data_IF_669971908958
#
_entry.id   IF_669971908958
#
_cell.length_a   1.000
_cell.length_b   1.000
_cell.length_c   1.000
_cell.angle_alpha   90.00
_cell.angle_beta   90.00
_cell.angle_gamma   90.00
#
_symmetry.space_group_name_H-M   'P 1'
#
loop_
_entity.id
_entity.type
_entity.pdbx_description
1 polymer ?
#
# COMPACT_ATOMS: atom_id res chain seq x y z
N UNK A 1 -7.55 -16.84 -7.47
CA UNK A 1 -6.44 -16.25 -7.51
C UNK A 1 -5.83 -17.95 -6.91
N UNK A 2 -5.17 -18.79 -7.42
CA UNK A 2 -4.70 -20.29 -7.19
C UNK A 2 -3.89 -20.19 -6.14
N UNK A 3 -4.21 -20.92 -4.85
CA UNK A 3 -3.17 -21.17 -4.16
C UNK A 3 -1.83 -22.20 -4.67
N UNK A 4 -0.90 -22.04 -5.26
CA UNK A 4 0.07 -23.05 -5.28
C UNK A 4 0.03 -23.86 -4.51
N UNK A 5 0.97 -24.92 -4.50
CA UNK A 5 1.00 -26.06 -3.36
C UNK A 5 2.78 -25.59 -3.24
N UNK A 6 2.74 -25.52 -1.66
CA UNK A 6 3.96 -24.96 -1.41
C UNK A 6 5.32 -25.46 -2.48
N UNK A 7 5.45 -26.37 -2.25
CA UNK A 7 6.58 -27.11 -3.09
C UNK A 7 7.08 -26.72 -4.42
N UNK A 8 6.40 -26.17 -5.27
CA UNK A 8 5.84 -26.02 -6.64
C UNK A 8 6.27 -24.30 -6.37
N UNK A 9 5.85 -23.50 -5.56
CA UNK A 9 6.17 -22.23 -5.45
C UNK A 9 7.91 -21.88 -5.00
N UNK A 10 7.98 -23.18 -4.16
CA UNK A 10 9.64 -22.60 -4.00
C UNK A 10 10.44 -23.34 -4.83
N UNK A 11 9.89 -24.07 -5.60
CA UNK A 11 10.91 -24.32 -7.29
C UNK A 11 11.16 -23.15 -8.11
N UNK A 12 9.67 -22.44 -8.23
CA UNK A 12 9.99 -21.46 -9.37
C UNK A 12 10.25 -20.03 -8.83
N UNK A 13 10.41 -20.14 -7.33
CA UNK A 13 10.86 -18.72 -6.65
C UNK A 13 12.37 -19.24 -6.64
N UNK A 14 13.11 -20.30 -6.69
CA UNK A 14 14.56 -21.07 -6.68
C UNK A 14 15.30 -20.36 -7.97
N UNK A 15 14.39 -20.64 -9.00
CA UNK A 15 14.91 -20.43 -10.33
C UNK A 15 15.64 -19.11 -10.48
N UNK A 16 14.45 -18.26 -10.56
CA UNK A 16 14.21 -17.14 -10.79
C UNK A 16 15.66 -16.40 -10.18
N UNK A 17 15.46 -16.70 -8.65
CA UNK A 17 16.17 -15.75 -7.51
C UNK A 17 18.00 -16.47 -7.65
N UNK A 18 17.44 -17.61 -7.74
CA UNK A 18 19.28 -18.64 -7.68
C UNK A 18 20.01 -18.39 -8.10
N UNK A 19 20.32 -17.71 -9.80
CA UNK A 19 20.64 -18.37 -11.01
C UNK A 19 21.96 -16.44 -11.50
N UNK A 20 21.27 -15.63 -10.54
CA UNK A 20 22.50 -14.26 -10.64
C UNK A 20 23.07 -14.07 -10.11
N UNK A 21 24.54 -13.53 -10.63
CA UNK A 21 25.77 -13.15 -9.35
C UNK A 21 25.18 -12.32 -9.08
N UNK A 22 25.18 -12.08 -7.66
CA UNK A 22 24.57 -10.76 -6.57
C UNK A 22 26.09 -9.86 -7.11
N UNK A 23 25.52 -8.82 -7.40
CA UNK A 23 26.57 -7.66 -7.77
C UNK A 23 25.03 -6.50 -7.99
N UNK A 24 25.47 -5.95 -7.35
CA UNK A 24 24.13 -4.58 -6.67
C UNK A 24 25.01 -3.87 -7.49
N UNK A 25 24.11 -2.97 -8.26
CA UNK A 25 24.48 -2.14 -8.98
C UNK A 25 24.77 -0.92 -7.75
N UNK A 26 26.06 -0.27 -8.12
CA UNK A 26 26.60 0.74 -7.25
C UNK A 26 25.57 1.95 -6.74
N UNK A 27 24.43 1.64 -7.22
CA UNK A 27 23.41 3.32 -7.34
C UNK A 27 22.21 2.95 -7.23
N UNK A 28 21.92 1.36 -6.64
CA UNK A 28 20.43 1.10 -6.47
C UNK A 28 19.87 1.72 -5.17
N UNK A 29 18.86 2.73 -5.12
CA UNK A 29 18.75 3.47 -4.03
C UNK A 29 17.25 3.25 -3.67
N UNK A 30 16.26 2.14 -4.41
CA UNK A 30 14.88 1.38 -4.27
C UNK A 30 15.06 1.63 -2.67
N UNK A 31 13.63 1.81 -2.06
CA UNK A 31 13.30 1.53 -0.67
C UNK A 31 11.85 1.44 -0.60
N UNK A 32 11.83 -0.33 0.04
CA UNK A 32 10.65 -0.50 0.81
C UNK A 32 10.14 -0.49 1.93
N UNK A 33 8.52 0.72 2.06
CA UNK A 33 8.60 0.69 3.17
C UNK A 33 6.90 0.06 3.77
N UNK A 34 6.81 -0.09 5.08
CA UNK A 34 5.65 -0.67 5.52
C UNK A 34 4.70 0.48 6.30
N UNK A 35 3.39 0.96 5.88
CA UNK A 35 2.63 2.38 7.01
C UNK A 35 2.15 1.54 7.92
N UNK A 36 2.39 2.62 8.78
CA UNK A 36 1.98 2.23 10.05
C UNK A 36 0.86 2.79 10.53
N UNK A 37 0.29 1.90 11.75
CA UNK A 37 -1.53 2.30 11.96
C UNK A 37 -1.70 1.90 13.13
N UNK A 38 -2.70 3.25 13.95
CA UNK A 38 -3.45 2.54 15.27
C UNK A 38 -4.75 2.17 14.83
N UNK A 39 -5.04 1.00 16.09
CA UNK A 39 -6.72 -0.04 15.99
C UNK A 39 -6.53 -0.60 17.39
N UNK A 40 -7.72 -0.59 17.04
CA UNK A 40 -7.95 -1.60 18.66
C UNK A 40 -8.01 -3.01 18.33
N UNK A 41 -8.23 -3.50 19.28
CA UNK A 41 -8.46 -5.35 19.28
C UNK A 41 -9.99 -5.42 18.54
N UNK A 42 -9.48 -6.68 17.58
CA UNK A 42 -10.94 -6.97 16.95
C UNK A 42 -11.07 -6.49 15.58
N UNK A 43 -10.29 -5.32 15.36
CA UNK A 43 -10.53 -4.45 14.63
C UNK A 43 -9.87 -5.50 13.59
N UNK A 44 -10.28 -5.36 11.71
CA UNK A 44 -9.68 -5.38 10.49
C UNK A 44 -9.76 -4.10 9.52
N UNK A 45 -8.37 -4.74 8.56
CA UNK A 45 -7.91 -3.04 8.80
C UNK A 45 -6.44 -3.32 7.44
N UNK A 46 -5.98 -2.45 6.63
CA UNK A 46 -5.45 -2.87 5.83
C UNK A 46 -3.96 -1.90 6.25
N UNK A 47 -2.85 -2.37 5.85
CA UNK A 47 -1.59 -1.60 5.64
C UNK A 47 -1.09 -1.62 4.45
N UNK A 48 -0.37 -0.65 3.94
CA UNK A 48 0.18 -0.73 2.56
C UNK A 48 1.65 -0.93 2.57
N UNK A 49 2.06 -1.19 1.17
CA UNK A 49 4.05 -1.48 1.25
C UNK A 49 4.10 -0.35 -0.07
N UNK A 50 4.92 0.09 0.44
CA UNK A 50 5.25 1.18 -0.83
C UNK A 50 6.68 1.02 -1.02
N UNK A 51 6.74 1.26 -2.66
CA UNK A 51 7.98 1.17 -3.10
C UNK A 51 8.72 2.74 -3.19
N UNK A 52 9.81 3.17 -2.85
CA UNK A 52 10.13 4.30 -3.23
C UNK A 52 11.09 4.57 -3.75
N UNK A 53 11.94 5.78 -5.12
CA UNK A 53 13.19 5.75 -5.07
C UNK A 53 13.60 4.96 -5.75
N UNK A 54 12.34 4.10 -6.48
CA UNK A 54 13.16 2.91 -7.73
C UNK A 54 14.22 3.33 -8.28
N UNK A 55 15.27 3.20 -9.04
CA UNK A 55 15.95 4.13 -9.86
C UNK A 55 16.69 3.01 -11.21
N UNK A 56 15.64 1.74 -11.12
CA UNK A 56 16.04 0.37 -11.77
C UNK A 56 15.11 -0.48 -12.19
N UNK A 57 14.98 -0.83 -13.69
CA UNK A 57 13.87 -1.58 -14.36
C UNK A 57 13.90 -2.67 -12.92
N UNK A 58 12.97 -3.19 -13.13
CA UNK A 58 12.27 -4.39 -11.96
C UNK A 58 11.48 -5.22 -12.56
N UNK A 59 11.54 -6.74 -12.61
CA UNK A 59 10.77 -7.51 -13.25
C UNK A 59 10.29 -8.49 -12.51
N UNK A 60 11.09 -8.49 -11.18
CA UNK A 60 10.71 -9.89 -10.38
C UNK A 60 11.12 -8.86 -8.79
N UNK A 61 10.01 -9.44 -7.93
CA UNK A 61 10.40 -8.70 -6.09
C UNK A 61 9.91 -9.90 -5.97
N UNK A 62 10.44 -9.79 -4.38
CA UNK A 62 10.03 -10.88 -3.14
C UNK A 62 10.03 -10.05 -2.11
N UNK A 63 8.99 -10.25 -1.60
CA UNK A 63 9.08 -9.14 0.36
C UNK A 63 8.84 -10.50 1.49
N UNK A 64 9.41 -10.98 1.78
CA UNK A 64 9.45 -11.47 3.12
C UNK A 64 9.20 -10.61 4.07
N UNK A 65 8.00 -10.74 4.85
CA UNK A 65 7.50 -9.53 6.15
C UNK A 65 7.46 -10.64 7.26
N UNK A 66 7.64 -10.34 8.72
CA UNK A 66 7.15 -11.00 9.77
C UNK A 66 6.57 -9.97 11.20
N UNK A 67 5.69 -10.43 11.65
CA UNK A 67 5.09 -9.56 12.54
C UNK A 67 5.77 -9.79 14.05
N UNK A 68 5.76 -9.34 14.29
CA UNK A 68 6.59 -9.58 16.01
C UNK A 68 5.62 -10.02 16.95
N UNK A 69 4.47 -9.98 16.65
CA UNK A 69 3.50 -10.91 17.50
C UNK A 69 2.01 -11.62 16.99
N UNK A 70 1.13 -12.72 17.28
CA UNK A 70 0.67 -13.32 16.92
C UNK A 70 -0.97 -12.58 17.03
N UNK A 71 -0.64 -11.61 17.50
CA UNK A 71 -1.94 -10.93 17.92
C UNK A 71 -2.17 -10.03 16.84
N UNK A 72 -1.52 -10.05 15.89
CA UNK A 72 -1.81 -9.87 13.95
C UNK A 72 -1.47 -10.90 13.49
N UNK A 73 -2.96 -10.87 12.39
CA UNK A 73 -2.89 -11.89 11.54
C UNK A 73 -3.14 -10.96 10.11
N UNK A 74 -2.39 -11.37 9.35
CA UNK A 74 -3.31 -11.63 7.84
C UNK A 74 -3.63 -12.52 7.22
N UNK A 75 -4.86 -11.85 6.70
CA UNK A 75 -5.64 -12.88 6.12
C UNK A 75 -5.40 -12.37 4.37
N UNK A 76 -5.00 -11.90 3.56
CA UNK A 76 -4.68 -12.20 2.35
C UNK A 76 -3.89 -10.68 2.10
N UNK A 77 -3.33 -10.63 0.97
CA UNK A 77 -2.74 -9.91 -0.03
C UNK A 77 -3.47 -9.36 -1.31
N UNK A 78 -3.65 -7.90 -1.39
CA UNK A 78 -4.45 -7.54 -2.34
C UNK A 78 -3.39 -6.55 -3.30
N UNK A 79 -3.37 -6.90 -4.53
CA UNK A 79 -2.31 -6.18 -5.69
C UNK A 79 -3.32 -5.55 -6.99
N UNK A 80 -4.24 -5.05 -5.89
CA UNK A 80 -5.16 -4.49 -7.06
C UNK A 80 -4.88 -2.71 -6.61
N UNK A 81 -4.76 -1.60 -8.04
CA UNK A 81 -3.76 -0.35 -8.08
C UNK A 81 -2.18 -0.61 -7.73
N UNK A 82 -1.96 -1.77 -7.42
CA UNK A 82 -0.35 -1.90 -7.60
C UNK A 82 0.87 -1.62 -8.65
N UNK A 83 2.10 -1.59 -8.64
CA UNK A 83 2.92 -1.62 -9.60
C UNK A 83 3.08 -2.76 -10.35
N UNK A 84 2.00 -3.75 -9.94
CA UNK A 84 2.27 -4.55 -10.83
C UNK A 84 1.66 -4.81 -11.90
N UNK A 85 2.13 -4.95 -13.30
CA UNK A 85 1.85 -4.65 -14.05
C UNK A 85 0.29 -6.13 -14.71
N UNK A 86 -0.35 -6.10 -15.96
CA UNK A 86 -0.72 -7.59 -16.31
C UNK A 86 -0.49 -8.18 -16.58
N UNK A 87 1.07 -8.50 -16.82
CA UNK A 87 1.60 -9.74 -17.28
C UNK A 87 2.63 -10.09 -16.29
N UNK A 88 2.65 -9.67 -15.27
CA UNK A 88 2.86 -10.20 -13.98
C UNK A 88 1.88 -10.84 -12.89
N UNK A 89 2.14 -11.58 -12.35
CA UNK A 89 1.35 -12.77 -11.11
C UNK A 89 1.47 -12.46 -10.02
N UNK A 90 0.75 -12.04 -9.34
CA UNK A 90 1.50 -11.66 -7.75
C UNK A 90 0.77 -13.05 -6.66
N UNK A 91 1.92 -13.36 -6.25
CA UNK A 91 1.19 -14.56 -4.99
C UNK A 91 1.94 -14.12 -3.76
N UNK A 92 1.71 -14.37 -2.67
CA UNK A 92 1.43 -14.78 -1.80
C UNK A 92 1.49 -15.73 -0.89
N UNK A 93 2.40 -15.90 0.57
CA UNK A 93 2.12 -17.31 1.36
C UNK A 93 2.15 -16.69 2.88
N UNK A 94 0.71 -16.52 3.67
CA UNK A 94 0.93 -16.84 4.90
C UNK A 94 1.28 -18.03 5.70
N UNK A 95 2.20 -17.82 6.46
CA UNK A 95 2.04 -18.92 7.88
C UNK A 95 2.27 -18.50 9.13
N UNK A 96 1.60 -18.42 9.79
CA UNK A 96 1.88 -17.69 11.00
C UNK A 96 1.89 -16.46 10.70
N UNK A 97 2.99 -15.83 11.87
CA UNK A 97 3.42 -14.72 12.11
C UNK A 97 4.23 -14.53 10.86
N UNK A 98 4.44 -14.89 9.35
CA UNK A 98 5.47 -15.05 8.66
C UNK A 98 4.34 -14.20 7.15
N UNK A 99 4.72 -13.58 6.43
CA UNK A 99 4.25 -13.32 5.33
C UNK A 99 5.15 -13.33 3.96
N UNK A 100 5.26 -14.13 3.23
CA UNK A 100 5.88 -13.39 1.54
C UNK A 100 5.06 -13.06 0.68
N UNK A 101 5.15 -12.02 -0.08
CA UNK A 101 4.77 -11.89 -1.17
C UNK A 101 5.33 -11.38 -1.93
N UNK A 102 5.32 -11.94 -3.78
CA UNK A 102 6.11 -11.76 -5.00
C UNK A 102 5.15 -11.58 -6.49
N UNK A 103 6.01 -10.97 -6.56
CA UNK A 103 5.61 -10.43 -8.25
C UNK A 103 6.19 -11.24 -9.31
N UNK A 104 6.17 -11.83 -10.20
CA UNK A 104 6.83 -12.92 -11.20
C UNK A 104 6.25 -12.73 -12.65
N UNK A 105 7.06 -12.88 -13.30
CA UNK A 105 6.83 -12.02 -14.71
C UNK A 105 5.83 -13.33 -14.74
N UNK A 106 5.01 -12.95 -16.38
CA UNK A 106 4.60 -14.10 -16.91
C UNK A 106 6.07 -14.28 -18.18
N UNK A 107 5.93 -15.78 -18.19
CA UNK A 107 7.64 -15.67 -19.33
C UNK A 107 7.29 -15.44 -20.48
N UNK A 108 6.83 -14.56 -21.00
CA UNK A 108 6.51 -13.58 -22.15
C UNK A 108 7.44 -12.73 -22.46
N UNK A 109 8.94 -13.06 -23.56
CA UNK A 109 9.42 -11.91 -24.09
C UNK A 109 8.28 -11.08 -25.40
N UNK A 110 9.36 -9.60 -25.01
CA UNK A 110 9.78 -8.81 -23.87
C UNK A 110 9.34 -8.77 -22.08
N UNK A 111 10.37 -9.05 -21.60
CA UNK A 111 9.67 -9.53 -20.00
C UNK A 111 9.35 -7.97 -19.35
N UNK A 112 8.33 -7.73 -18.83
CA UNK A 112 6.97 -6.73 -18.13
C UNK A 112 8.42 -6.08 -17.08
N UNK A 113 8.44 -5.03 -17.04
CA UNK A 113 9.12 -4.16 -15.49
C UNK A 113 8.51 -2.95 -15.48
N UNK A 114 8.31 -2.71 -14.49
CA UNK A 114 8.81 -1.22 -13.79
C UNK A 114 10.01 -0.43 -13.47
N UNK A 115 9.64 0.54 -14.27
CA UNK A 115 11.07 1.25 -14.49
C UNK A 115 10.60 2.44 -13.84
N UNK A 116 11.58 2.95 -12.71
CA UNK A 116 11.96 4.30 -12.16
C UNK A 116 10.63 4.66 -11.71
N UNK A 117 9.89 3.66 -11.09
CA UNK A 117 8.33 3.71 -10.35
C UNK A 117 8.16 4.52 -9.19
N UNK A 118 7.71 5.14 -8.71
CA UNK A 118 7.49 4.72 -6.86
C UNK A 118 6.15 4.45 -7.04
N UNK A 119 5.59 3.41 -6.03
CA UNK A 119 4.08 3.74 -6.09
C UNK A 119 3.54 2.43 -5.06
N UNK A 120 2.52 1.52 -4.74
CA UNK A 120 2.18 0.87 -3.85
C UNK A 120 2.39 -0.65 -4.74
N UNK A 121 3.05 -1.67 -3.56
CA UNK A 121 3.49 -2.72 -3.98
C UNK A 121 2.12 -3.78 -4.01
N UNK A 122 1.57 -3.89 -2.26
CA UNK A 122 0.64 -4.17 -1.91
C UNK A 122 0.00 -3.65 -0.91
N UNK A 123 -1.29 -4.11 -0.44
CA UNK A 123 -2.14 -3.84 0.24
C UNK A 123 -2.70 -5.39 0.80
N UNK A 124 -2.12 -5.08 2.40
CA UNK A 124 -2.41 -6.19 3.33
C UNK A 124 -3.30 -6.04 4.36
N UNK A 125 -4.44 -7.11 4.35
CA UNK A 125 -5.67 -7.35 4.96
C UNK A 125 -5.38 -8.12 6.16
N UNK A 126 -5.97 -7.26 7.24
CA UNK A 126 -5.02 -7.70 8.48
C UNK A 126 -6.29 -8.15 9.47
N UNK A 127 -6.22 -8.49 10.61
CA UNK A 127 -7.21 -8.18 11.62
C UNK A 127 -6.09 -8.16 13.05
N UNK A 128 -6.36 -7.61 14.02
CA UNK A 128 -5.76 -7.47 15.54
C UNK A 128 -6.92 -8.23 16.01
N UNK A 129 -6.35 -9.55 16.88
CA UNK A 129 -6.81 -10.42 17.78
C UNK A 129 -7.64 -9.32 19.07
N UNK A 130 -9.10 -10.07 19.05
CA UNK A 130 -10.00 -9.55 20.06
C UNK A 130 -9.58 -9.00 21.21
N UNK A 131 -8.07 -10.70 21.84
CA UNK A 131 -7.78 -10.72 22.91
C UNK A 131 -6.67 -10.19 22.94
N UNK A 132 -5.93 -9.34 22.20
CA UNK A 132 -4.92 -8.72 22.20
C UNK A 132 -4.72 -7.23 23.28
N UNK A 133 -3.26 -7.62 23.93
CA UNK A 133 -3.57 -6.35 24.96
C UNK A 133 -3.01 -5.09 24.55
N UNK A 134 -2.84 -3.69 25.14
CA UNK A 134 -2.17 -2.64 24.20
C UNK A 134 -0.93 -3.07 24.05
N UNK A 135 -0.34 -3.06 22.58
CA UNK A 135 0.66 -3.45 22.16
C UNK A 135 1.63 -3.50 21.10
N UNK A 136 2.35 -2.98 20.77
CA UNK A 136 3.29 -2.46 19.81
C UNK A 136 3.37 -3.20 18.59
N UNK A 137 2.98 -4.05 17.37
CA UNK A 137 3.54 -5.16 16.64
C UNK A 137 4.21 -4.34 15.75
N UNK A 138 5.34 -5.20 15.45
CA UNK A 138 6.46 -4.26 14.38
C UNK A 138 6.56 -5.29 13.03
N UNK A 139 5.92 -4.61 11.83
CA UNK A 139 5.64 -5.28 10.38
C UNK A 139 7.16 -4.94 10.15
N UNK A 140 8.32 -6.15 9.89
CA UNK A 140 9.45 -6.00 9.80
C UNK A 140 9.97 -6.89 8.43
N UNK A 141 11.17 -6.79 7.72
CA UNK A 141 11.38 -7.69 6.80
C UNK A 141 12.03 -8.87 7.61
N UNK A 142 12.02 -10.16 6.82
CA UNK A 142 12.70 -11.09 7.35
C UNK A 142 14.44 -10.76 6.58
N UNK A 143 15.15 -11.06 6.77
CA UNK A 143 16.93 -11.39 6.42
C UNK A 143 17.35 -12.71 7.33
N UNK A 144 16.81 -13.81 6.38
CA UNK A 144 17.12 -15.50 7.14
C UNK A 144 17.98 -16.41 5.94
N UNK A 145 19.16 -16.42 6.28
CA UNK A 145 19.43 -17.62 5.96
C UNK A 145 18.75 -18.92 6.23
N UNK A 146 18.30 -19.41 4.92
CA UNK A 146 18.03 -21.10 5.59
C UNK A 146 18.41 -22.30 4.29
N UNK A 147 19.08 -23.11 4.71
CA UNK A 147 19.45 -24.03 3.82
C UNK A 147 18.39 -25.24 4.13
N UNK A 148 18.32 -25.96 2.60
CA UNK A 148 17.63 -27.32 2.94
C UNK A 148 18.52 -28.35 2.26
N UNK A 149 18.33 -29.52 2.26
CA UNK A 149 19.29 -30.65 1.28
C UNK A 149 18.54 -30.98 0.66
N UNK A 150 18.40 -31.54 -0.75
CA UNK A 150 17.99 -32.36 -1.47
C UNK A 150 19.12 -33.53 -2.28
N UNK A 151 18.77 -34.59 -2.01
CA UNK A 151 19.86 -35.93 -2.82
C UNK A 151 21.45 -35.56 -2.60
N UNK A 152 21.77 -35.20 -0.93
CA UNK A 152 23.07 -34.64 -0.63
C UNK A 152 23.62 -33.40 -1.17
N UNK A 153 22.54 -32.58 -1.67
CA UNK A 153 23.39 -31.15 -2.18
C UNK A 153 22.38 -29.94 -1.02
N UNK A 154 23.27 -28.91 -0.46
CA UNK A 154 22.61 -28.18 0.39
C UNK A 154 22.17 -26.80 -0.60
N UNK A 155 21.40 -26.73 -0.24
CA UNK A 155 20.68 -25.25 -1.01
C UNK A 155 20.66 -24.60 -0.12
N UNK A 156 21.24 -23.06 -0.44
CA UNK A 156 20.61 -21.61 0.23
C UNK A 156 19.73 -20.88 -0.20
N UNK A 157 18.66 -20.50 0.75
CA UNK A 157 17.72 -19.93 0.55
C UNK A 157 17.40 -18.62 1.36
N UNK A 158 17.90 -17.45 0.68
CA UNK A 158 17.86 -16.49 1.58
C UNK A 158 16.60 -15.69 1.10
N UNK A 159 15.74 -15.79 2.34
CA UNK A 159 14.88 -14.70 2.68
C UNK A 159 15.12 -13.25 3.12
N UNK A 160 15.13 -12.85 2.13
CA UNK A 160 15.25 -11.12 2.17
C UNK A 160 14.51 -10.54 1.43
N UNK A 161 14.08 -9.04 1.37
CA UNK A 161 13.92 -8.20 0.47
C UNK A 161 14.44 -7.92 -0.76
N UNK A 162 13.79 -8.71 -1.91
CA UNK A 162 14.60 -8.80 -3.21
C UNK A 162 13.72 -8.48 -4.18
N UNK A 163 14.48 -7.66 -5.31
CA UNK A 163 14.67 -7.31 -6.68
C UNK A 163 14.84 -8.03 -7.79
N UNK A 164 15.08 -8.52 -9.00
CA UNK A 164 15.31 -8.67 -10.09
C UNK A 164 15.15 -7.77 -11.37
N UNK A 165 16.45 -7.13 -12.09
CA UNK A 165 16.33 -6.52 -13.18
C UNK A 165 15.90 -7.24 -14.43
N UNK A 166 16.10 -6.46 -15.50
CA UNK A 166 16.10 -7.67 -17.22
C UNK A 166 17.04 -8.79 -17.23
N UNK A 167 18.19 -8.81 -17.17
CA UNK A 167 19.11 -9.52 -17.05
C UNK A 167 19.88 -10.53 -15.84
N UNK A 168 18.65 -10.46 -14.97
CA UNK A 168 18.78 -10.91 -13.57
C UNK A 168 19.37 -11.18 -12.59
N UNK A 169 19.87 -9.88 -12.27
CA UNK A 169 20.82 -9.06 -11.61
C UNK A 169 19.76 -8.95 -9.91
N UNK A 170 20.37 -9.49 -9.03
CA UNK A 170 19.98 -9.32 -7.82
C UNK A 170 19.87 -7.67 -7.14
N UNK A 171 18.96 -7.05 -6.99
CA UNK A 171 18.34 -5.21 -6.67
C UNK A 171 18.43 -6.03 -4.75
N UNK A 172 18.89 -5.06 -3.94
CA UNK A 172 18.53 -5.26 -2.47
C UNK A 172 18.26 -3.73 -2.40
N UNK A 173 16.81 -3.59 -2.35
CA UNK A 173 16.39 -2.31 -1.47
C UNK A 173 15.97 -1.93 -0.17
N UNK A 174 16.65 -0.95 0.15
CA UNK A 174 16.00 -0.42 2.23
C UNK A 174 15.31 -1.31 2.33
N UNK A 175 14.51 -1.18 3.50
CA UNK A 175 13.52 -1.40 4.34
C UNK A 175 13.47 -0.82 5.24
N UNK A 176 11.67 -0.61 5.21
CA UNK A 176 11.47 0.69 6.65
C UNK A 176 10.15 0.06 7.02
N UNK A 177 10.63 -0.71 8.12
CA UNK A 177 9.55 -1.29 9.31
C UNK A 177 8.15 -0.79 9.36
N UNK A 178 6.98 -1.34 9.23
CA UNK A 178 5.62 -0.27 9.61
C UNK A 178 5.81 -0.81 11.43
N UNK A 179 4.48 -0.22 11.90
CA UNK A 179 4.00 -0.44 13.25
C UNK A 179 2.69 -0.56 13.42
N UNK A 180 2.41 -1.68 13.76
CA UNK A 180 0.45 -1.72 14.39
C UNK A 180 0.84 -1.51 15.52
N UNK A 181 0.09 -0.36 16.12
CA UNK A 181 -0.28 -0.07 17.48
C UNK A 181 -1.86 -0.87 17.49
N UNK A 182 -1.91 -1.94 18.39
CA UNK A 182 -2.59 -1.91 18.90
C UNK A 182 -3.35 -1.52 20.59
N UNK A 183 -4.53 -0.67 20.73
CA UNK A 183 -5.24 -0.31 22.25
C UNK A 183 -6.40 -0.48 21.93
N UNK A 184 -6.58 -0.91 23.16
CA UNK A 184 -7.97 -1.09 24.12
C UNK A 184 -8.87 -0.03 24.11
N UNK A 185 -8.51 1.57 24.44
CA UNK A 185 -9.16 2.98 24.35
C UNK A 185 -8.17 3.49 22.98
N UNK A 186 -9.52 3.84 21.99
CA UNK A 186 -9.21 5.27 21.03
C UNK A 186 -10.56 5.55 22.19
N UNK A 187 -11.07 5.77 23.23
CA UNK A 187 -10.68 7.06 23.93
C UNK A 187 -9.27 7.92 23.09
N UNK A 188 -9.96 9.01 22.16
CA UNK A 188 -8.72 9.90 21.26
C UNK A 188 -8.04 10.40 22.31
N UNK A 189 -7.06 9.97 23.49
CA UNK A 189 -6.38 10.44 23.33
C UNK A 189 -5.48 11.54 21.52
N UNK A 190 -6.54 11.98 21.55
CA UNK A 190 -5.34 13.01 20.08
C UNK A 190 -4.34 12.84 20.56
N UNK A 191 -2.53 12.04 19.80
CA UNK A 191 -2.09 12.24 19.84
C UNK A 191 -1.83 13.46 19.39
N UNK A 192 -1.32 14.25 20.65
CA UNK A 192 -0.76 15.13 20.73
C UNK A 192 0.65 15.77 19.93
N UNK A 193 0.19 15.26 18.79
CA UNK A 193 0.96 15.42 17.82
C UNK A 193 0.18 15.16 16.33
N UNK A 194 -0.01 16.47 16.31
CA UNK A 194 -0.98 16.40 14.72
C UNK A 194 -2.47 16.72 14.50
N UNK A 195 -2.87 17.46 15.73
CA UNK A 195 -4.46 18.20 14.66
C UNK A 195 -3.61 19.08 14.00
N UNK A 196 -4.23 18.63 12.12
CA UNK A 196 -4.33 19.85 11.33
C UNK A 196 -4.15 21.23 11.66
N UNK A 197 -2.93 21.25 11.75
CA UNK A 197 -2.09 23.27 12.25
C UNK A 197 -2.49 23.92 11.52
N UNK A 198 -3.52 23.44 9.84
CA UNK A 198 -4.03 24.52 8.90
C UNK A 198 -5.94 23.73 8.14
N UNK A 199 -6.46 24.52 7.49
CA UNK A 199 -7.22 23.81 6.89
C UNK A 199 -6.76 23.39 5.39
N UNK A 200 -7.21 22.26 5.29
CA UNK A 200 -6.28 21.40 3.90
C UNK A 200 -7.34 20.83 2.95
N UNK A 201 -7.55 20.68 2.04
CA UNK A 201 -7.92 19.71 1.24
C UNK A 201 -7.28 19.24 0.17
N UNK A 202 -7.29 18.10 0.05
CA UNK A 202 -6.14 16.79 -0.49
C UNK A 202 -6.87 16.97 -2.06
N UNK A 203 -5.93 16.19 -2.93
CA UNK A 203 -6.63 16.11 -4.44
C UNK A 203 -7.10 14.67 -3.99
N UNK A 204 -8.08 14.52 -4.72
CA UNK A 204 -9.06 13.33 -5.01
C UNK A 204 -8.37 12.25 -5.41
N UNK A 205 -8.84 11.10 -5.22
CA UNK A 205 -7.98 9.85 -5.33
C UNK A 205 -9.23 8.45 -5.71
N UNK A 206 -9.27 7.94 -6.93
CA UNK A 206 -8.46 8.19 -7.52
C UNK A 206 -8.77 9.53 -8.56
N UNK A 207 -7.17 9.77 -9.37
CA UNK A 207 -7.93 10.71 -10.04
C UNK A 207 -6.75 10.71 -11.45
N UNK A 208 -7.19 10.28 -12.62
CA UNK A 208 -8.75 10.07 -12.95
C UNK A 208 -9.28 9.22 -12.50
N UNK A 209 -11.03 8.71 -12.03
CA UNK A 209 -11.45 8.30 -11.61
C UNK A 209 -12.22 7.93 -12.45
N UNK A 210 -13.46 6.49 -11.82
CA UNK A 210 -14.26 5.70 -12.70
C UNK A 210 -15.40 5.13 -11.81
N UNK A 211 -16.23 5.07 -11.57
CA UNK A 211 -17.04 6.30 -11.57
C UNK A 211 -17.26 7.02 -10.32
N UNK A 212 -16.25 6.30 -9.43
CA UNK A 212 -15.95 6.88 -7.32
C UNK A 212 -14.77 7.55 -7.51
N UNK A 213 -14.71 8.29 -6.87
CA UNK A 213 -13.29 8.87 -6.01
C UNK A 213 -13.48 9.55 -4.63
N UNK A 214 -12.45 9.57 -3.86
CA UNK A 214 -12.44 10.03 -2.36
C UNK A 214 -12.09 11.30 -2.60
N UNK A 215 -12.62 12.07 -1.51
CA UNK A 215 -11.61 13.61 -1.39
C UNK A 215 -11.37 13.40 -0.05
N UNK A 216 -10.66 14.07 0.75
CA UNK A 216 -9.91 13.90 1.76
C UNK A 216 -9.80 14.83 2.30
N UNK A 217 -9.90 15.83 3.47
CA UNK A 217 -9.48 17.28 4.24
C UNK A 217 -9.55 17.15 5.81
N UNK A 218 -8.97 17.95 5.70
CA UNK A 218 -8.58 17.81 7.21
C UNK A 218 -8.82 19.54 8.12
N UNK A 219 -9.33 19.29 9.40
CA UNK A 219 -9.69 20.48 10.03
C UNK A 219 -8.54 20.78 11.31
N UNK A 220 -8.31 22.10 11.69
CA UNK A 220 -7.53 22.41 13.04
C UNK A 220 -8.51 21.95 14.15
N UNK A 221 -9.83 22.63 13.16
CA UNK A 221 -10.92 23.01 14.60
C UNK A 221 -11.90 22.99 13.81
N UNK A 222 -13.16 22.26 15.23
CA UNK A 222 -14.18 21.94 14.71
C UNK A 222 -15.22 23.07 13.88
N UNK A 223 -15.56 22.44 12.61
CA UNK A 223 -16.18 23.27 11.75
C UNK A 223 -16.84 23.28 11.04
N UNK A 224 -18.14 24.59 10.63
CA UNK A 224 -19.02 23.99 9.86
C UNK A 224 -18.44 23.76 8.49
N UNK A 225 -18.53 22.42 7.47
CA UNK A 225 -17.76 22.16 6.23
C UNK A 225 -19.17 22.47 5.50
N UNK A 226 -18.85 22.62 3.90
CA UNK A 226 -19.75 22.39 2.71
C UNK A 226 -18.31 22.22 1.36
N UNK A 227 -18.70 21.18 1.05
CA UNK A 227 -18.05 20.57 0.21
C UNK A 227 -18.89 20.59 -1.53
N UNK A 228 -18.54 20.79 -2.54
CA UNK A 228 -19.81 21.14 -3.60
C UNK A 228 -18.53 20.69 -4.89
N UNK A 229 -19.37 20.03 -6.15
CA UNK A 229 -18.55 19.87 -7.37
C UNK A 229 -19.55 20.39 -8.43
N UNK A 230 -18.60 21.17 -9.00
CA UNK A 230 -18.94 22.02 -9.97
C UNK A 230 -18.54 21.38 -11.40
N UNK A 231 -19.18 21.79 -12.12
CA UNK A 231 -18.75 21.50 -13.80
C UNK A 231 -17.60 22.99 -14.51
N UNK A 232 -17.35 22.56 -15.61
CA UNK A 232 -16.35 23.89 -16.58
C UNK A 232 -17.13 24.79 -16.55
N UNK A 233 -18.16 25.04 -16.51
CA UNK A 233 -19.24 26.36 -16.70
C UNK A 233 -19.41 26.95 -15.27
N UNK A 234 -18.76 26.15 -14.24
CA UNK A 234 -19.13 26.80 -13.20
C UNK A 234 -20.06 26.44 -12.10
N UNK A 235 -21.56 25.80 -13.06
CA UNK A 235 -22.37 25.09 -12.21
C UNK A 235 -22.53 23.96 -11.58
N UNK A 236 -22.94 24.26 -10.29
CA UNK A 236 -22.75 22.77 -8.96
C UNK A 236 -23.78 21.46 -9.57
N UNK A 237 -23.26 20.82 -9.48
CA UNK A 237 -23.43 19.34 -10.20
C UNK A 237 -24.00 18.68 -8.63
N UNK A 238 -23.79 18.69 -7.86
CA UNK A 238 -24.01 17.91 -6.43
C UNK A 238 -23.30 18.39 -5.34
N UNK A 239 -23.68 18.20 -3.82
CA UNK A 239 -22.70 18.43 -2.81
C UNK A 239 -22.83 17.13 -2.15
N UNK A 240 -21.54 17.70 -1.70
CA UNK A 240 -21.02 16.15 -1.28
C UNK A 240 -21.34 16.36 0.93
N UNK A 241 -20.95 17.19 1.28
CA UNK A 241 -21.02 17.45 2.56
C UNK A 241 -21.56 19.09 3.11
N UNK A 242 -22.63 19.11 4.12
CA UNK A 242 -22.85 20.21 4.16
C UNK A 242 -23.44 19.84 5.95
N UNK A 243 -22.55 20.13 7.03
CA UNK A 243 -22.38 20.19 8.26
C UNK A 243 -21.34 20.30 8.72
N UNK A 244 -21.22 20.11 10.29
CA UNK A 244 -20.53 20.13 11.77
C UNK A 244 -19.34 18.76 11.63
N UNK A 245 -18.19 19.31 11.06
CA UNK A 245 -17.46 18.16 11.45
C UNK A 245 -16.26 18.51 12.65
N UNK A 246 -15.79 17.66 13.21
CA UNK A 246 -14.71 17.83 14.54
C UNK A 246 -13.00 18.39 14.15
N UNK A 247 -12.72 18.38 14.78
CA UNK A 247 -10.73 18.56 14.38
C UNK A 247 -10.58 17.33 13.66
N UNK A 248 -9.56 17.22 13.06
CA UNK A 248 -8.82 16.11 12.60
C UNK A 248 -8.84 15.63 10.87
N UNK A 249 -8.74 14.67 10.27
CA UNK A 249 -9.07 13.96 9.16
C UNK A 249 -10.46 13.69 8.44
N UNK A 250 -10.73 14.13 7.65
CA UNK A 250 -12.21 13.19 7.36
C UNK A 250 -11.67 13.16 5.90
N UNK A 251 -13.12 12.23 5.20
CA UNK A 251 -13.45 11.93 3.85
C UNK A 251 -14.53 11.61 3.53
N UNK A 252 -14.83 12.22 1.70
CA UNK A 252 -16.07 12.16 1.51
C UNK A 252 -16.00 11.31 0.20
N UNK A 253 -16.93 10.91 -0.22
CA UNK A 253 -16.88 10.19 -1.88
C UNK A 253 -17.83 10.88 -2.33
N UNK A 254 -17.76 10.94 -3.75
CA UNK A 254 -18.41 11.08 -5.01
C UNK A 254 -19.08 9.93 -6.31
N UNK A 255 -19.49 9.67 -6.13
CA UNK A 255 -20.21 8.88 -7.51
C UNK A 255 -20.64 9.45 -8.16
N UNK A 256 -20.10 9.47 -9.69
CA UNK A 256 -19.88 10.46 -10.44
C UNK A 256 -20.74 9.34 -11.63
N UNK A 257 -21.24 8.47 -11.63
CA UNK A 257 -22.17 7.63 -12.34
C UNK A 257 -23.01 7.98 -13.17
N UNK A 258 -23.91 9.28 -12.59
CA UNK A 258 -24.90 9.93 -13.85
C UNK A 258 -24.05 11.00 -14.56
N UNK A 259 -22.69 11.57 -14.08
CA UNK A 259 -22.01 12.82 -14.70
C UNK A 259 -21.70 12.26 -16.15
N UNK A 260 -21.63 12.87 -17.09
CA UNK A 260 -20.36 12.71 -18.11
C UNK A 260 -19.26 13.12 -17.77
N UNK A 261 -18.26 12.21 -18.34
CA UNK A 261 -17.08 12.36 -18.98
C UNK A 261 -16.23 13.45 -19.02
N UNK A 262 -15.54 13.82 -18.35
CA UNK A 262 -14.67 15.62 -18.40
C UNK A 262 -13.82 15.84 -16.94
N UNK A 263 -13.76 17.33 -17.11
CA UNK A 263 -13.15 18.01 -15.83
C UNK A 263 -14.27 18.67 -15.07
N UNK A 264 -13.93 18.31 -13.88
CA UNK A 264 -14.71 18.90 -12.96
C UNK A 264 -13.85 19.51 -11.58
N UNK A 265 -14.56 20.41 -10.79
CA UNK A 265 -13.77 21.17 -9.78
C UNK A 265 -14.56 20.64 -8.36
N UNK A 266 -13.79 20.65 -7.15
CA UNK A 266 -14.92 21.02 -6.06
C UNK A 266 -14.37 21.82 -5.03
N UNK A 267 -15.10 21.90 -4.48
CA UNK A 267 -14.87 23.44 -3.37
C UNK A 267 -15.38 22.98 -2.14
N UNK A 268 -14.28 23.14 -0.71
CA UNK A 268 -14.28 22.90 0.25
C UNK A 268 -14.53 24.57 0.87
N UNK A 269 -15.75 24.88 1.65
CA UNK A 269 -15.86 26.03 2.49
C UNK A 269 -15.61 25.52 3.94
N UNK A 270 -15.05 26.28 4.91
CA UNK A 270 -14.88 25.99 6.18
C UNK A 270 -14.12 27.26 6.87
N UNK A 271 -14.66 27.69 8.16
CA UNK A 271 -14.26 28.92 8.68
C UNK A 271 -13.90 30.23 7.81
N UNK A 272 -14.92 30.32 6.70
CA UNK A 272 -14.83 31.76 5.98
C UNK A 272 -13.73 31.71 4.97
N UNK A 273 -12.77 30.00 4.93
CA UNK A 273 -12.29 30.37 3.73
C UNK A 273 -12.48 29.22 2.62
N UNK A 274 -11.78 28.83 1.53
CA UNK A 274 -12.63 28.21 0.42
C UNK A 274 -11.39 27.76 -0.43
N UNK A 275 -11.17 26.03 -0.35
CA UNK A 275 -10.01 25.99 -1.04
C UNK A 275 -10.59 25.00 -2.19
N UNK A 276 -10.00 24.87 -3.50
CA UNK A 276 -10.86 24.19 -4.59
C UNK A 276 -9.64 23.27 -5.36
N UNK A 277 -9.95 22.48 -6.05
CA UNK A 277 -9.17 21.10 -6.54
C UNK A 277 -10.03 20.98 -8.19
N UNK A 278 -8.97 20.28 -9.12
CA UNK A 278 -9.50 19.70 -10.28
C UNK A 278 -9.67 18.08 -10.00
N UNK A 279 -10.31 17.40 -10.66
CA UNK A 279 -10.17 16.20 -11.03
C UNK A 279 -11.02 15.77 -12.27
N UNK A 280 -10.80 14.99 -12.76
CA UNK A 280 -10.92 13.95 -13.72
C UNK A 280 -11.75 12.84 -13.72
N UNK A 281 -12.88 13.27 -14.54
CA UNK A 281 -13.77 11.58 -14.75
C UNK A 281 -13.44 11.48 -15.86
N UNK A 282 -13.36 9.87 -16.21
CA UNK A 282 -13.33 8.80 -17.56
C UNK A 282 -13.87 7.66 -17.36
N UNK A 283 -14.79 7.82 -17.99
CA UNK A 283 -15.75 6.67 -18.58
C UNK A 283 -15.08 5.49 -19.37
#
# INVERSE_FOLDING_TARGET
MRKLSTVFTVMILICIFSIGKAATPPEFTGMVSVESKTVKPGDSFTLRVWLTNNNYPTTALRIPLRFSSSYLTCNYVDFGGSLKQSNMEGYYIINGTSLEFSYIPDVVYPLPFFANDSGLLATLYLTASASAPDISVIVDSVNRDSTFEVGGQIYHIWRRVEFSDTDGTTLLPDFTAGTVEIRHSTDIALEEGMLPTSLALAQNYPNPFNPVTSISFSLPTRSHVRIEVFNLLGQKVTMLADGEFPSGEHKVEWNADKAPSGIYFYRMTADGKSLTRKMLLMK
#
